data_IF_056920450014
#
_entry.id   IF_056920450014
#
_cell.length_a   1.000
_cell.length_b   1.000
_cell.length_c   1.000
_cell.angle_alpha   90.00
_cell.angle_beta   90.00
_cell.angle_gamma   90.00
#
_symmetry.space_group_name_H-M   'P 1'
#
loop_
_entity.id
_entity.type
_entity.pdbx_description
1 polymer ?
#
# COMPACT_ATOMS: atom_id res chain seq x y z
N UNK A 1 -7.37 -40.47 13.86
CA UNK A 1 -8.53 -39.48 14.54
C UNK A 1 -7.72 -37.81 14.22
N UNK A 2 -6.52 -37.38 13.91
CA UNK A 2 -6.75 -36.38 13.05
C UNK A 2 -7.24 -36.01 11.81
N UNK A 3 -7.09 -37.27 10.62
CA UNK A 3 -7.46 -37.16 9.61
C UNK A 3 -9.28 -36.68 9.32
N UNK A 4 -9.83 -37.42 10.19
CA UNK A 4 -11.09 -37.21 10.87
C UNK A 4 -11.57 -35.87 10.92
N UNK A 5 -10.99 -35.48 11.63
CA UNK A 5 -11.09 -33.94 12.14
C UNK A 5 -10.82 -32.79 10.93
N UNK A 6 -9.73 -33.19 10.56
CA UNK A 6 -9.31 -32.50 9.34
C UNK A 6 -10.71 -32.30 8.19
N UNK A 7 -10.84 -33.56 7.59
CA UNK A 7 -11.97 -33.91 6.86
C UNK A 7 -13.13 -33.04 7.38
N UNK A 8 -13.45 -33.65 8.24
CA UNK A 8 -14.71 -32.99 8.81
C UNK A 8 -14.54 -31.06 8.95
N UNK A 9 -13.29 -30.90 9.14
CA UNK A 9 -13.53 -29.48 9.00
C UNK A 9 -13.43 -28.65 7.54
N UNK A 10 -12.63 -29.23 6.90
CA UNK A 10 -13.01 -29.28 5.27
C UNK A 10 -14.60 -29.09 5.03
N UNK A 11 -15.05 -30.15 4.93
CA UNK A 11 -16.75 -30.69 4.71
C UNK A 11 -17.66 -29.54 5.32
N UNK A 12 -17.49 -28.79 6.82
CA UNK A 12 -18.07 -27.80 7.30
C UNK A 12 -17.41 -26.44 6.60
N UNK A 13 -16.45 -26.21 6.36
CA UNK A 13 -15.95 -25.05 5.66
C UNK A 13 -16.53 -24.80 3.86
N UNK A 14 -16.52 -26.06 3.28
CA UNK A 14 -17.69 -26.19 2.14
C UNK A 14 -19.18 -25.94 2.74
N UNK A 15 -19.74 -26.53 3.00
CA UNK A 15 -20.92 -26.26 3.93
C UNK A 15 -21.43 -24.89 3.95
N UNK A 16 -20.25 -24.31 4.90
CA UNK A 16 -20.60 -22.97 5.51
C UNK A 16 -20.24 -21.89 3.72
N UNK A 17 -19.28 -22.26 3.11
CA UNK A 17 -19.46 -21.76 1.89
C UNK A 17 -19.84 -21.84 0.59
N UNK A 18 -20.91 -22.43 1.38
CA UNK A 18 -22.34 -22.56 0.32
C UNK A 18 -23.29 -21.89 1.06
N UNK A 19 -22.97 -21.90 2.08
CA UNK A 19 -24.22 -20.48 2.36
C UNK A 19 -24.07 -19.03 2.56
N UNK A 20 -24.61 -18.40 1.37
CA UNK A 20 -23.92 -17.15 1.09
C UNK A 20 -24.59 -16.44 2.44
N UNK A 21 -25.19 -16.54 3.21
CA UNK A 21 -25.63 -15.56 4.91
C UNK A 21 -24.67 -16.01 5.76
N UNK A 22 -24.07 -17.05 5.88
CA UNK A 22 -22.51 -17.45 6.59
C UNK A 22 -21.60 -16.79 5.94
N UNK A 23 -21.17 -16.97 4.41
CA UNK A 23 -20.01 -16.03 4.34
C UNK A 23 -20.36 -14.42 4.28
N UNK A 24 -21.60 -14.03 4.41
CA UNK A 24 -21.73 -12.71 4.46
C UNK A 24 -21.13 -12.26 6.00
N UNK A 25 -21.53 -12.94 7.36
CA UNK A 25 -21.82 -13.17 8.34
C UNK A 25 -20.19 -13.18 8.69
N UNK A 26 -19.46 -13.94 8.25
CA UNK A 26 -17.94 -14.48 8.80
C UNK A 26 -17.19 -13.32 7.95
N UNK A 27 -18.05 -12.84 7.04
CA UNK A 27 -16.95 -12.02 6.38
C UNK A 27 -16.88 -10.61 7.05
N UNK A 28 -17.76 -9.95 7.46
CA UNK A 28 -18.48 -9.15 8.75
C UNK A 28 -18.08 -9.52 9.26
N UNK A 29 -16.95 -10.31 10.60
CA UNK A 29 -16.47 -10.75 11.52
C UNK A 29 -15.74 -10.44 11.01
N UNK A 30 -14.73 -10.85 10.13
CA UNK A 30 -13.37 -10.86 10.24
C UNK A 30 -13.02 -9.15 9.44
N UNK A 31 -13.71 -8.52 8.76
CA UNK A 31 -13.77 -7.06 9.28
C UNK A 31 -14.01 -6.33 10.04
N UNK A 32 -14.34 -6.87 10.80
CA UNK A 32 -14.97 -6.56 12.42
C UNK A 32 -13.63 -6.39 13.41
N UNK A 33 -13.17 -7.70 13.41
CA UNK A 33 -11.82 -8.36 13.98
C UNK A 33 -10.71 -7.73 13.86
N UNK A 34 -10.53 -7.46 11.91
CA UNK A 34 -9.43 -6.61 11.46
C UNK A 34 -9.46 -5.28 11.73
N UNK A 35 -10.84 -4.83 11.97
CA UNK A 35 -10.65 -3.28 12.13
C UNK A 35 -10.44 -3.11 13.78
N UNK A 36 -10.56 -3.64 14.33
CA UNK A 36 -10.20 -3.72 15.90
C UNK A 36 -8.91 -4.36 15.81
N UNK A 37 -8.33 -4.91 15.56
CA UNK A 37 -6.79 -4.95 15.09
C UNK A 37 -5.95 -3.39 15.23
N UNK A 38 -6.63 -2.89 13.71
CA UNK A 38 -6.03 -1.89 13.21
C UNK A 38 -5.87 -0.92 14.38
N UNK A 39 -7.45 -0.46 14.94
CA UNK A 39 -7.38 0.40 15.67
C UNK A 39 -7.00 0.25 16.79
N UNK A 40 -6.76 -0.66 17.66
CA UNK A 40 -5.41 -0.94 18.42
C UNK A 40 -4.63 -0.43 18.53
N UNK A 41 -3.49 -0.26 17.05
CA UNK A 41 -2.48 -0.33 16.75
C UNK A 41 -2.61 1.36 16.07
N UNK A 42 -4.07 2.48 15.92
CA UNK A 42 -3.50 3.77 15.63
C UNK A 42 -2.80 4.38 16.77
N UNK A 43 -2.38 5.48 15.86
CA UNK A 43 -1.57 6.74 16.31
C UNK A 43 0.01 5.98 16.90
N UNK A 44 0.18 4.80 15.91
CA UNK A 44 1.93 4.30 16.61
C UNK A 44 2.76 5.11 15.54
N UNK A 45 2.67 6.15 14.62
CA UNK A 45 3.30 6.76 14.17
C UNK A 45 3.05 8.44 14.37
N UNK A 46 3.53 8.80 15.71
CA UNK A 46 3.14 9.46 16.55
C UNK A 46 3.29 11.05 16.24
N UNK A 47 4.76 11.19 15.59
CA UNK A 47 5.66 11.94 14.55
C UNK A 47 4.82 12.41 13.60
N UNK A 48 4.05 11.63 12.14
CA UNK A 48 3.89 12.21 11.39
C UNK A 48 2.11 12.23 11.18
N UNK A 49 2.01 11.59 11.92
CA UNK A 49 0.03 11.47 12.90
C UNK A 49 0.03 12.97 13.23
N UNK A 50 0.94 13.75 14.22
CA UNK A 50 0.10 15.20 14.41
C UNK A 50 0.25 15.97 13.59
N UNK A 51 0.70 15.81 12.51
CA UNK A 51 0.38 16.70 11.23
C UNK A 51 -1.14 17.33 10.66
N UNK A 52 -1.84 16.00 11.04
CA UNK A 52 -3.57 16.45 11.58
C UNK A 52 -4.52 17.00 12.48
N UNK A 53 -3.91 16.52 13.12
CA UNK A 53 -4.40 17.68 14.65
C UNK A 53 -3.69 19.41 14.31
N UNK A 54 -2.25 19.45 13.91
CA UNK A 54 -2.01 20.56 13.73
C UNK A 54 -2.46 21.86 12.78
N UNK A 55 -3.04 20.77 11.74
CA UNK A 55 -4.32 21.61 10.51
C UNK A 55 -5.53 21.75 11.05
N UNK A 56 -5.94 20.81 12.05
CA UNK A 56 -7.03 21.53 12.58
C UNK A 56 -7.11 22.71 13.44
N UNK A 57 -5.81 22.84 14.26
CA UNK A 57 -5.62 23.70 15.07
C UNK A 57 -5.20 24.80 14.11
N UNK A 58 -4.76 24.62 13.10
CA UNK A 58 -4.32 26.02 12.31
C UNK A 58 -5.91 26.87 11.45
N UNK A 59 -6.85 25.26 11.11
CA UNK A 59 -7.85 26.17 10.89
C UNK A 59 -8.57 26.68 11.71
N UNK A 60 -8.55 26.24 13.09
CA UNK A 60 -9.67 26.86 14.34
C UNK A 60 -8.74 28.17 15.01
N UNK A 61 -7.77 28.58 14.58
CA UNK A 61 -6.71 29.88 14.85
C UNK A 61 -6.84 30.52 13.48
N UNK A 62 -7.40 30.51 12.48
CA UNK A 62 -7.62 31.01 11.33
C UNK A 62 -6.41 31.09 10.38
N UNK A 63 -5.28 30.13 10.80
CA UNK A 63 -3.84 30.41 10.12
C UNK A 63 -3.98 29.56 8.56
N UNK A 64 -3.69 30.71 7.83
CA UNK A 64 -3.08 30.36 6.22
C UNK A 64 -2.62 29.15 6.25
N UNK A 65 -3.05 28.17 5.13
CA UNK A 65 -2.38 26.70 5.08
C UNK A 65 -1.85 26.69 4.29
N UNK A 66 -2.14 27.84 2.81
CA UNK A 66 -1.08 27.93 1.88
C UNK A 66 -0.96 27.14 0.89
N UNK A 67 -2.85 25.86 0.83
CA UNK A 67 -2.90 24.70 -0.09
C UNK A 67 -1.92 23.58 0.81
N UNK A 68 -1.26 23.36 1.80
CA UNK A 68 -1.21 22.47 2.29
C UNK A 68 -1.61 21.75 3.46
N UNK A 69 -2.45 20.91 3.44
CA UNK A 69 -3.06 19.78 4.28
C UNK A 69 -2.75 19.33 5.91
N UNK A 70 -0.95 19.94 5.90
CA UNK A 70 -0.75 18.80 6.48
C UNK A 70 0.72 20.03 7.46
N UNK A 71 0.05 20.35 8.80
CA UNK A 71 0.46 21.75 9.50
C UNK A 71 1.91 20.89 10.82
N UNK A 72 2.52 21.92 11.08
CA UNK A 72 3.01 21.63 12.29
C UNK A 72 2.97 22.60 13.06
N UNK A 73 2.31 22.27 14.78
CA UNK A 73 2.67 23.61 15.60
C UNK A 73 2.89 23.62 17.03
N UNK A 74 3.29 24.74 17.33
CA UNK A 74 4.31 24.91 18.48
C UNK A 74 3.46 25.71 19.87
N UNK A 75 3.51 25.51 20.84
CA UNK A 75 2.96 26.09 22.35
C UNK A 75 4.40 26.42 23.40
N UNK A 76 4.65 27.51 23.92
CA UNK A 76 4.89 28.00 25.11
C UNK A 76 5.20 26.83 25.89
N UNK A 77 5.82 26.26 26.62
CA UNK A 77 6.38 25.28 27.52
C UNK A 77 5.63 23.54 26.88
N UNK A 78 5.50 23.59 25.81
CA UNK A 78 5.22 22.04 25.30
C UNK A 78 6.68 21.33 24.19
N UNK A 79 7.52 20.94 25.02
CA UNK A 79 7.82 20.32 24.41
C UNK A 79 7.09 19.10 23.27
N UNK A 80 7.73 19.08 21.75
CA UNK A 80 6.62 18.35 20.94
C UNK A 80 7.59 16.60 20.84
N UNK A 81 7.52 16.15 21.98
CA UNK A 81 8.65 14.27 21.60
C UNK A 81 7.53 13.52 20.77
N UNK A 82 8.01 13.70 20.04
CA UNK A 82 7.80 12.78 18.27
C UNK A 82 6.04 12.79 18.25
N UNK A 83 5.51 14.38 18.45
CA UNK A 83 3.96 14.70 17.94
C UNK A 83 3.23 14.25 18.78
N UNK A 84 3.75 13.99 20.09
CA UNK A 84 2.26 14.31 21.13
C UNK A 84 2.21 15.28 22.23
N UNK A 85 3.49 16.16 21.95
CA UNK A 85 3.18 18.03 22.17
C UNK A 85 1.61 18.53 21.47
N UNK A 86 1.79 17.94 20.02
CA UNK A 86 0.78 18.78 19.13
C UNK A 86 -0.60 17.75 20.07
N UNK A 87 -0.92 16.66 19.87
CA UNK A 87 -2.21 16.29 20.33
C UNK A 87 -2.56 16.83 21.64
N UNK A 88 -1.74 17.44 22.70
CA UNK A 88 -1.76 17.85 24.09
C UNK A 88 -2.33 19.21 24.07
N UNK A 89 -1.75 19.86 22.98
CA UNK A 89 -2.29 21.44 22.71
C UNK A 89 -3.82 21.09 22.36
N UNK A 90 -4.61 20.31 21.49
CA UNK A 90 -5.24 20.47 20.93
C UNK A 90 -6.48 19.91 22.24
N UNK A 91 -6.30 18.49 22.73
CA UNK A 91 -7.02 17.90 23.42
C UNK A 91 -7.35 19.05 25.39
N UNK A 92 -5.88 19.60 25.34
CA UNK A 92 -6.02 20.67 26.41
C UNK A 92 -6.60 22.01 26.33
N UNK A 93 -6.56 22.62 24.92
CA UNK A 93 -7.65 23.89 24.64
C UNK A 93 -5.82 24.49 24.91
N UNK A 94 -4.93 24.03 24.63
CA UNK A 94 -3.68 25.43 24.76
C UNK A 94 -3.23 26.36 23.41
N UNK A 95 -3.66 27.31 23.70
CA UNK A 95 -3.25 28.27 22.67
C UNK A 95 -1.88 28.28 22.13
N UNK A 96 -1.96 28.19 20.73
CA UNK A 96 -0.50 27.78 19.53
C UNK A 96 0.24 29.21 19.64
N UNK A 97 1.41 29.13 19.56
CA UNK A 97 2.32 30.02 19.26
C UNK A 97 2.80 30.03 17.83
N UNK A 98 2.89 29.05 17.25
CA UNK A 98 3.78 29.34 15.78
C UNK A 98 3.09 28.16 15.08
N UNK A 99 2.61 28.23 13.78
CA UNK A 99 2.30 26.96 12.94
C UNK A 99 3.60 27.27 12.04
N UNK A 100 3.02 25.98 11.38
CA UNK A 100 4.29 26.03 9.76
C UNK A 100 3.67 24.72 8.98
N UNK A 101 3.97 24.70 7.75
CA UNK A 101 3.31 23.91 6.79
C UNK A 101 4.22 22.47 6.93
N UNK A 102 3.34 21.41 6.44
CA UNK A 102 4.52 19.99 6.32
C UNK A 102 4.47 19.97 4.81
N UNK A 103 5.75 20.31 3.71
CA UNK A 103 5.90 21.08 2.93
C UNK A 103 5.65 20.49 1.85
N UNK A 104 6.56 18.89 2.35
CA UNK A 104 6.83 17.26 1.11
C UNK A 104 5.51 16.60 0.22
N UNK A 105 4.28 17.72 0.51
CA UNK A 105 3.39 16.46 -0.08
C UNK A 105 2.07 17.99 0.47
N UNK A 106 0.91 17.84 -0.55
CA UNK A 106 -0.04 18.72 -0.45
C UNK A 106 -0.48 18.54 0.48
N UNK A 107 -0.92 16.83 1.26
CA UNK A 107 -1.11 16.43 2.31
C UNK A 107 -2.91 16.51 2.41
N UNK A 108 -3.31 15.83 1.48
CA UNK A 108 -5.06 16.16 1.47
C UNK A 108 -5.89 15.16 2.13
N UNK A 109 -5.26 14.51 2.99
CA UNK A 109 -5.89 13.50 3.93
C UNK A 109 -5.91 14.34 5.35
N UNK A 110 -4.88 15.63 5.69
CA UNK A 110 -5.24 16.45 6.70
C UNK A 110 -6.46 17.57 6.57
N UNK A 111 -6.66 17.46 5.24
CA UNK A 111 -7.91 18.20 4.97
C UNK A 111 -9.03 17.63 5.07
N UNK A 112 -8.94 16.52 4.77
CA UNK A 112 -10.45 15.50 4.83
C UNK A 112 -10.42 15.17 6.36
N UNK A 113 -9.42 14.98 6.98
CA UNK A 113 -9.94 14.51 8.54
C UNK A 113 -10.22 15.69 9.29
N UNK A 114 -9.47 16.83 8.95
CA UNK A 114 -10.09 18.07 9.76
C UNK A 114 -11.28 18.60 9.41
N UNK A 115 -11.61 18.38 8.25
CA UNK A 115 -13.22 18.53 7.54
C UNK A 115 -14.49 17.75 8.47
N UNK A 116 -13.77 16.29 8.70
CA UNK A 116 -14.76 15.49 9.01
C UNK A 116 -14.70 15.67 10.78
N UNK A 117 -13.19 15.69 11.54
CA UNK A 117 -13.20 16.82 13.00
C UNK A 117 -14.08 17.50 13.14
N UNK A 118 -14.35 18.77 12.37
CA UNK A 118 -15.19 20.31 12.42
C UNK A 118 -16.74 19.69 12.20
N UNK A 119 -16.59 19.33 10.69
CA UNK A 119 -18.27 19.11 10.71
C UNK A 119 -19.39 18.11 11.57
N UNK A 120 -18.82 16.66 12.13
CA UNK A 120 -19.32 16.34 13.27
C UNK A 120 -18.95 16.87 14.69
N UNK A 121 -18.68 17.81 14.80
CA UNK A 121 -18.14 17.92 15.89
C UNK A 121 -17.35 17.52 17.01
N UNK A 122 -16.56 16.54 16.72
CA UNK A 122 -15.55 15.80 17.18
C UNK A 122 -14.75 16.71 18.45
N UNK A 123 -14.93 15.98 19.57
CA UNK A 123 -14.15 16.36 20.86
C UNK A 123 -12.39 15.49 21.27
N UNK A 124 -12.42 14.20 19.97
CA UNK A 124 -11.46 13.30 19.89
C UNK A 124 -11.20 12.51 18.56
N UNK A 125 -10.06 12.05 18.61
CA UNK A 125 -10.03 11.85 17.32
C UNK A 125 -10.28 10.17 17.04
N UNK A 126 -10.76 9.18 18.55
CA UNK A 126 -11.35 8.08 18.28
C UNK A 126 -11.96 7.45 17.17
N UNK A 127 -13.25 8.46 16.54
CA UNK A 127 -13.80 8.07 15.64
C UNK A 127 -13.56 8.09 14.40
N UNK A 128 -12.67 8.94 14.18
CA UNK A 128 -11.47 9.10 12.94
C UNK A 128 -10.72 7.60 12.90
N UNK A 129 -10.15 7.46 14.11
CA UNK A 129 -9.28 6.13 13.98
C UNK A 129 -9.88 4.99 13.62
N UNK A 130 -11.08 4.34 14.13
CA UNK A 130 -12.07 3.89 13.88
C UNK A 130 -13.05 3.95 12.09
N UNK A 131 -13.10 4.66 11.50
CA UNK A 131 -13.18 5.01 10.72
C UNK A 131 -12.09 4.65 9.82
N UNK A 132 -11.33 4.58 9.58
CA UNK A 132 -9.84 4.87 8.98
C UNK A 132 -9.34 2.98 9.50
N UNK A 133 -9.57 3.04 10.32
CA UNK A 133 -9.44 1.19 10.67
C UNK A 133 -10.53 0.62 9.73
N UNK A 134 -11.37 1.02 9.97
CA UNK A 134 -12.72 0.08 9.10
C UNK A 134 -12.46 0.08 7.51
N UNK A 135 -12.02 1.43 6.87
CA UNK A 135 -11.90 1.34 5.57
C UNK A 135 -10.59 0.75 5.33
N UNK A 136 -9.75 0.53 5.89
CA UNK A 136 -8.13 -0.21 5.50
C UNK A 136 -8.55 -1.68 5.94
N UNK A 137 -9.52 -2.07 6.39
CA UNK A 137 -9.67 -3.49 6.57
C UNK A 137 -10.49 -4.13 5.72
N UNK A 138 -11.35 -3.08 5.54
CA UNK A 138 -12.23 -3.38 4.11
C UNK A 138 -11.80 -3.44 2.29
N UNK A 139 -10.42 -2.35 2.22
CA UNK A 139 -10.19 -2.15 1.27
C UNK A 139 -8.86 -3.63 1.24
N UNK A 140 -8.34 -4.28 2.40
CA UNK A 140 -7.56 -5.12 2.24
C UNK A 140 -8.23 -6.73 1.85
N UNK A 141 -9.81 -6.87 2.77
CA UNK A 141 -10.60 -7.93 2.36
C UNK A 141 -11.27 -7.79 1.22
N UNK A 142 -11.65 -6.82 0.26
CA UNK A 142 -11.57 -6.98 -1.05
C UNK A 142 -10.80 -6.84 -2.02
N UNK A 143 -9.47 -6.52 -1.54
CA UNK A 143 -8.34 -7.06 -2.25
C UNK A 143 -7.53 -8.79 -2.26
N UNK A 144 -7.89 -8.96 -1.22
CA UNK A 144 -7.63 -10.32 -0.59
C UNK A 144 -8.52 -11.31 -1.82
N UNK A 145 -9.87 -10.94 -1.52
CA UNK A 145 -11.07 -11.44 -2.53
C UNK A 145 -10.99 -11.27 -3.68
N UNK A 146 -10.39 -10.35 -4.20
CA UNK A 146 -10.11 -10.36 -5.98
C UNK A 146 -8.96 -11.03 -6.58
N UNK A 147 -7.65 -11.02 -5.44
CA UNK A 147 -6.90 -11.95 -5.24
C UNK A 147 -7.60 -13.41 -5.71
N UNK A 148 -7.79 -13.76 -4.49
CA UNK A 148 -8.64 -15.21 -4.61
C UNK A 148 -9.53 -15.40 -5.87
N UNK A 149 -10.02 -14.39 -6.58
CA UNK A 149 -10.97 -14.97 -7.49
C UNK A 149 -9.66 -15.05 -9.27
N UNK A 150 -8.63 -14.23 -9.13
CA UNK A 150 -7.51 -14.43 -9.83
C UNK A 150 -6.78 -15.60 -9.79
N UNK A 151 -5.84 -15.30 -8.36
CA UNK A 151 -5.17 -16.94 -8.53
C UNK A 151 -5.43 -18.09 -7.79
N UNK A 152 -6.90 -18.05 -7.82
CA UNK A 152 -7.50 -19.35 -6.71
C UNK A 152 -7.46 -18.87 -5.14
N UNK A 153 -8.88 -19.40 -4.70
CA UNK A 153 -9.61 -18.76 -3.82
C UNK A 153 -7.82 -18.89 -2.55
N UNK A 154 -7.16 -20.19 -2.29
CA UNK A 154 -6.02 -20.01 -1.25
C UNK A 154 -5.16 -18.88 -1.52
N UNK A 155 -5.00 -18.48 -2.42
CA UNK A 155 -4.04 -17.36 -2.51
C UNK A 155 -4.27 -16.46 -1.96
N UNK A 156 -5.71 -15.51 -2.08
CA UNK A 156 -6.61 -15.00 -1.28
C UNK A 156 -6.65 -14.90 0.08
N UNK A 157 -6.81 -16.06 0.39
CA UNK A 157 -6.51 -16.41 2.25
C UNK A 157 -5.64 -16.29 2.58
N UNK A 158 -4.40 -16.33 1.87
CA UNK A 158 -3.19 -16.69 2.30
C UNK A 158 -2.37 -15.06 2.02
N UNK A 159 -3.00 -14.60 1.22
CA UNK A 159 -2.72 -13.03 1.28
C UNK A 159 -3.02 -12.60 2.31
N UNK A 160 -4.85 -12.31 2.65
CA UNK A 160 -5.45 -11.98 3.88
C UNK A 160 -4.27 -12.37 5.00
N UNK A 161 -4.27 -13.52 5.13
CA UNK A 161 -3.54 -14.00 6.43
C UNK A 161 -2.11 -13.38 6.88
N UNK A 162 -1.83 -13.19 5.59
CA UNK A 162 -0.09 -12.80 5.90
C UNK A 162 0.16 -11.35 6.10
N UNK A 163 -0.92 -10.47 6.38
CA UNK A 163 -1.22 -9.31 6.68
C UNK A 163 -0.91 -9.23 7.53
N UNK A 164 -1.14 -10.56 8.46
CA UNK A 164 -1.12 -10.45 10.14
C UNK A 164 0.30 -11.09 10.71
N UNK A 165 0.99 -11.57 9.78
CA UNK A 165 2.27 -11.77 10.11
C UNK A 165 3.42 -10.72 10.68
N UNK A 166 3.29 -9.57 10.46
CA UNK A 166 3.76 -8.53 11.60
C UNK A 166 2.72 -7.75 12.05
N UNK A 167 3.17 -6.59 12.96
CA UNK A 167 2.73 -5.55 13.68
C UNK A 167 2.62 -4.30 12.79
N UNK A 168 3.41 -4.24 11.47
CA UNK A 168 3.44 -3.16 10.66
C UNK A 168 2.25 -2.93 9.75
N UNK A 169 1.68 -3.88 9.12
CA UNK A 169 -0.06 -3.59 8.43
C UNK A 169 -0.54 -3.58 9.29
N UNK A 170 -0.75 -3.77 10.38
CA UNK A 170 -1.61 -3.21 11.78
C UNK A 170 -1.79 -1.56 11.95
N UNK A 171 -0.49 -1.35 12.49
CA UNK A 171 0.18 -0.17 12.59
C UNK A 171 -0.37 0.99 11.09
N UNK A 172 0.00 0.48 10.00
CA UNK A 172 -0.33 1.48 8.69
C UNK A 172 -2.54 1.21 8.84
N UNK A 173 -2.54 0.38 9.23
CA UNK A 173 -4.28 0.26 9.19
C UNK A 173 -5.05 1.19 9.91
N UNK A 174 -4.07 1.15 11.12
CA UNK A 174 -4.85 2.46 11.95
C UNK A 174 -4.14 4.01 11.72
N UNK A 175 -3.27 3.85 10.62
CA UNK A 175 -2.39 5.47 10.46
C UNK A 175 -3.90 6.15 9.60
N UNK A 176 -4.10 7.38 10.20
CA UNK A 176 -4.42 8.60 9.64
C UNK A 176 -3.66 9.29 8.33
N UNK A 177 -2.27 9.47 8.77
CA UNK A 177 -1.30 10.27 7.60
C UNK A 177 -1.39 8.84 6.52
N UNK A 178 -1.26 7.77 6.93
CA UNK A 178 -0.50 7.03 5.81
C UNK A 178 -1.53 6.45 5.23
N UNK A 179 -2.60 6.42 5.62
CA UNK A 179 -4.65 6.13 5.36
C UNK A 179 -4.52 5.00 4.35
N UNK A 180 -4.04 3.83 4.39
CA UNK A 180 -3.70 2.62 4.16
C UNK A 180 -4.85 1.91 3.14
N UNK A 181 -6.11 2.54 3.10
CA UNK A 181 -7.18 2.46 2.18
C UNK A 181 -6.80 3.12 0.62
N UNK A 182 -6.01 4.11 0.66
CA UNK A 182 -5.61 4.78 -0.57
C UNK A 182 -4.81 4.18 -1.22
N UNK A 183 -3.59 3.36 -0.48
CA UNK A 183 -2.92 2.57 -1.09
C UNK A 183 -3.12 1.37 -2.36
N UNK A 184 -4.40 0.78 -1.47
CA UNK A 184 -4.78 -0.33 -1.86
C UNK A 184 -6.38 -0.33 -2.87
N UNK A 185 -7.04 1.22 -2.37
CA UNK A 185 -7.86 1.62 -4.25
C UNK A 185 -7.41 1.34 -5.14
N UNK A 186 -6.15 1.70 -5.82
CA UNK A 186 -5.45 1.84 -7.21
C UNK A 186 -6.15 -0.03 -7.55
N UNK A 187 -5.24 -0.71 -6.36
CA UNK A 187 -5.54 -2.38 -6.56
C UNK A 187 -6.64 -2.58 -6.63
N UNK A 188 -7.83 -2.37 -5.72
CA UNK A 188 -8.75 -2.99 -6.34
C UNK A 188 -9.94 -2.71 -7.51
N UNK A 189 -9.45 -1.29 -8.27
CA UNK A 189 -10.23 -0.77 -9.16
C UNK A 189 -9.28 -1.84 -10.70
N UNK A 190 -7.85 -1.77 -10.60
CA UNK A 190 -7.31 -2.42 -11.41
C UNK A 190 -7.57 -3.59 -11.64
N UNK A 191 -7.87 -4.49 -10.34
CA UNK A 191 -8.00 -5.97 -10.78
C UNK A 191 -9.50 -6.41 -10.93
N UNK A 192 -10.25 -5.43 -10.75
CA UNK A 192 -11.54 -5.63 -11.26
C UNK A 192 -11.50 -5.63 -12.53
N UNK A 193 -10.85 -4.37 -12.83
CA UNK A 193 -10.90 -4.41 -14.88
C UNK A 193 -9.84 -5.57 -15.32
N UNK A 194 -9.27 -5.92 -14.68
CA UNK A 194 -8.63 -7.44 -15.00
C UNK A 194 -9.04 -8.61 -14.93
N UNK A 195 -9.99 -8.72 -14.01
CA UNK A 195 -10.56 -9.92 -13.71
C UNK A 195 -12.73 -9.38 -15.53
N UNK A 196 -12.53 -8.43 -15.25
CA UNK A 196 -13.87 -8.01 -16.42
C UNK A 196 -13.24 -8.17 -17.94
N UNK A 197 -11.95 -7.63 -18.23
CA UNK A 197 -11.44 -7.57 -19.83
C UNK A 197 -11.07 -9.49 -19.63
N UNK A 198 -10.49 -9.95 -18.81
CA UNK A 198 -10.39 -11.53 -18.47
C UNK A 198 -11.23 -12.49 -18.79
N UNK A 199 -12.65 -12.23 -18.03
CA UNK A 199 -13.89 -12.93 -18.36
C UNK A 199 -14.84 -12.68 -19.65
N UNK A 200 -14.34 -11.38 -19.85
CA UNK A 200 -15.30 -11.19 -21.15
C UNK A 200 -14.84 -10.73 -22.84
N UNK A 201 -15.59 -11.38 -23.46
CA UNK A 201 -15.06 -11.10 -25.01
C UNK A 201 -14.85 -9.91 -25.07
N UNK A 202 -16.17 -9.39 -25.21
CA UNK A 202 -16.16 -7.59 -25.22
C UNK A 202 -16.78 -6.68 -24.20
N UNK A 203 -15.54 -5.83 -23.49
CA UNK A 203 -16.12 -4.52 -22.62
C UNK A 203 -16.38 -3.24 -23.48
N UNK A 204 -17.66 -3.01 -22.88
CA UNK A 204 -18.11 -1.95 -23.15
C UNK A 204 -17.17 -0.43 -23.33
N UNK A 205 -17.13 0.67 -24.13
CA UNK A 205 -15.98 1.59 -24.20
C UNK A 205 -15.86 2.19 -23.06
N UNK A 206 -17.66 2.84 -22.47
CA UNK A 206 -18.00 3.08 -21.20
C UNK A 206 -17.71 2.69 -19.67
N UNK A 207 -17.41 1.30 -20.20
CA UNK A 207 -17.31 0.82 -18.86
C UNK A 207 -15.80 0.98 -18.61
N UNK A 208 -15.08 0.27 -19.50
CA UNK A 208 -13.35 0.71 -19.77
C UNK A 208 -12.76 2.05 -19.52
N UNK A 209 -13.49 3.10 -19.86
CA UNK A 209 -13.44 4.66 -19.77
C UNK A 209 -13.28 5.03 -17.90
N UNK A 210 -14.45 4.44 -17.83
CA UNK A 210 -14.93 4.88 -15.96
C UNK A 210 -13.83 4.35 -15.10
N UNK A 211 -13.12 2.71 -15.70
CA UNK A 211 -12.21 2.10 -14.71
C UNK A 211 -11.16 3.32 -15.10
N UNK A 212 -10.40 3.64 -16.11
CA UNK A 212 -9.23 4.23 -16.28
C UNK A 212 -9.28 5.36 -16.14
N UNK A 213 -10.25 6.55 -15.72
CA UNK A 213 -10.45 7.41 -15.09
C UNK A 213 -10.66 7.31 -13.49
N UNK A 214 -11.09 6.42 -13.02
CA UNK A 214 -11.42 6.15 -11.28
C UNK A 214 -9.72 5.57 -11.06
N UNK A 215 -9.18 4.48 -12.30
CA UNK A 215 -7.86 4.39 -11.51
C UNK A 215 -6.39 5.47 -11.13
N UNK A 216 -6.72 6.21 -12.90
CA UNK A 216 -5.86 7.39 -13.00
C UNK A 216 -6.05 8.33 -11.44
N UNK A 217 -7.47 8.47 -10.78
CA UNK A 217 -8.05 9.65 -10.12
C UNK A 217 -7.57 8.86 -8.74
N UNK A 218 -7.99 7.91 -8.38
CA UNK A 218 -6.59 7.03 -6.57
C UNK A 218 -5.65 6.83 -7.51
N UNK A 219 -4.98 7.23 -8.25
CA UNK A 219 -3.31 7.21 -8.28
C UNK A 219 -3.03 8.51 -7.91
N UNK A 220 -3.59 9.92 -8.42
CA UNK A 220 -3.84 11.57 -8.49
C UNK A 220 -4.18 11.33 -6.24
N UNK A 221 -4.96 11.20 -6.35
CA UNK A 221 -5.22 11.30 -4.80
C UNK A 221 -4.25 10.53 -3.70
N UNK A 222 -3.72 9.43 -4.22
CA UNK A 222 -2.64 8.64 -3.53
C UNK A 222 -1.42 9.44 -3.12
N UNK A 223 -1.26 10.36 -4.58
CA UNK A 223 -0.24 10.88 -4.71
C UNK A 223 -0.39 12.52 -4.09
N UNK A 224 -1.60 13.06 -3.71
CA UNK A 224 -1.95 14.20 -3.56
C UNK A 224 -1.81 13.94 -1.86
N UNK A 225 -2.12 13.01 -1.33
CA UNK A 225 -1.89 12.77 0.25
C UNK A 225 -0.22 12.51 0.98
N UNK A 226 0.11 11.60 -0.03
CA UNK A 226 2.17 11.77 -0.03
C UNK A 226 2.96 11.15 -1.57
N UNK A 227 3.67 10.82 -1.21
CA UNK A 227 4.57 10.29 -2.61
C UNK A 227 5.01 8.93 -2.44
N UNK A 228 5.23 8.82 -0.40
CA UNK A 228 6.00 7.22 -0.48
C UNK A 228 5.23 6.22 -0.65
N UNK A 229 5.64 5.27 -1.01
CA UNK A 229 5.72 4.16 -1.64
C UNK A 229 4.84 4.12 -3.21
N UNK A 230 4.77 5.30 -3.73
CA UNK A 230 3.70 5.40 -4.94
C UNK A 230 4.17 4.41 -6.27
N UNK A 231 5.44 3.58 -6.45
CA UNK A 231 5.65 3.40 -7.07
C UNK A 231 5.65 1.89 -6.66
N UNK A 232 5.22 1.13 -5.36
CA UNK A 232 5.22 -0.27 -4.43
C UNK A 232 3.74 -0.07 -5.56
N UNK A 233 2.36 0.97 -4.72
CA UNK A 233 1.54 0.84 -5.13
C UNK A 233 0.81 0.68 -6.54
N UNK A 234 1.52 1.47 -7.18
CA UNK A 234 1.40 1.67 -9.08
C UNK A 234 1.68 -0.40 -9.38
N UNK A 235 2.63 -0.98 -8.71
CA UNK A 235 3.13 -2.15 -9.49
C UNK A 235 2.37 -3.28 -8.77
N UNK A 236 2.22 -3.42 -7.27
CA UNK A 236 1.38 -3.94 -6.75
C UNK A 236 -0.35 -3.82 -7.99
N UNK A 237 -0.99 -2.58 -7.78
CA UNK A 237 -2.18 -2.30 -8.54
C UNK A 237 -2.22 -3.16 -9.59
N UNK A 238 -0.77 -3.46 -10.89
CA UNK A 238 -0.63 -4.50 -12.13
C UNK A 238 -0.09 -5.82 -12.12
N UNK A 239 -0.16 -5.87 -10.83
CA UNK A 239 0.10 -7.03 -10.74
C UNK A 239 -0.49 -8.63 -11.19
N UNK A 240 -1.93 -8.35 -11.40
CA UNK A 240 -2.52 -9.39 -12.18
C UNK A 240 -2.22 -9.38 -13.44
N UNK A 241 -1.92 -8.37 -14.58
CA UNK A 241 -1.37 -7.81 -15.92
C UNK A 241 0.06 -8.39 -15.69
N UNK A 242 0.63 -8.05 -14.61
CA UNK A 242 2.61 -8.43 -14.99
C UNK A 242 2.36 -10.35 -14.65
N UNK A 243 1.61 -10.63 -13.57
CA UNK A 243 1.63 -12.19 -13.78
C UNK A 243 1.73 -12.98 -15.19
N UNK A 244 0.06 -12.43 -15.93
CA UNK A 244 -0.49 -12.60 -16.99
C UNK A 244 0.59 -12.74 -17.96
N UNK A 245 1.43 -11.27 -18.41
CA UNK A 245 2.40 -10.96 -19.26
C UNK A 245 3.38 -12.33 -18.95
N UNK A 246 4.09 -12.26 -17.94
CA UNK A 246 5.34 -12.70 -17.75
C UNK A 246 5.03 -14.90 -18.41
N UNK A 247 3.67 -14.87 -17.22
CA UNK A 247 3.14 -16.42 -17.75
C UNK A 247 2.74 -16.83 -19.02
N UNK A 248 2.40 -15.83 -19.60
CA UNK A 248 1.81 -15.97 -21.32
C UNK A 248 3.05 -15.94 -22.63
N UNK A 249 4.20 -15.13 -21.95
CA UNK A 249 5.34 -15.09 -22.72
C UNK A 249 6.05 -16.39 -22.51
N UNK A 250 6.24 -17.39 -20.86
CA UNK A 250 6.58 -18.57 -20.56
C UNK A 250 5.94 -19.47 -21.18
N UNK A 251 5.17 -19.57 -21.36
CA UNK A 251 3.77 -20.88 -21.52
C UNK A 251 3.61 -20.85 -22.75
N UNK A 252 3.06 -19.70 -23.84
CA UNK A 252 2.21 -19.35 -24.97
C UNK A 252 0.73 -20.29 -24.68
N UNK A 253 0.57 -20.12 -23.53
CA UNK A 253 -0.44 -21.41 -23.01
C UNK A 253 -1.41 -20.81 -21.78
N UNK A 254 -2.87 -21.70 -22.15
CA UNK A 254 -3.63 -21.25 -20.97
C UNK A 254 -3.18 -21.60 -19.16
N UNK A 255 -3.35 -20.57 -18.72
CA UNK A 255 -2.91 -20.68 -16.58
C UNK A 255 -3.89 -21.48 -15.87
N UNK A 256 -3.71 -22.15 -15.25
CA UNK A 256 -4.20 -23.44 -14.58
C UNK A 256 -5.21 -21.72 -13.33
N UNK A 257 -4.96 -20.84 -13.52
CA UNK A 257 -5.67 -19.66 -12.91
C UNK A 257 -6.58 -18.40 -14.30
N UNK A 258 -7.10 -17.45 -13.59
CA UNK A 258 -7.67 -16.75 -14.65
C UNK A 258 -6.49 -15.96 -15.46
N UNK A 259 -5.96 -16.39 -16.38
CA UNK A 259 -5.09 -15.61 -17.29
C UNK A 259 -6.06 -14.56 -18.68
N UNK A 260 -4.78 -13.88 -19.15
CA UNK A 260 -5.38 -13.11 -20.92
C UNK A 260 -3.88 -12.98 -21.30
N UNK A 261 -4.37 -13.15 -22.48
CA UNK A 261 -3.27 -13.53 -23.28
C UNK A 261 -1.45 -12.26 -23.42
N UNK A 262 -0.42 -12.49 -23.55
CA UNK A 262 0.20 -11.90 -23.09
C UNK A 262 0.50 -10.23 -23.72
N UNK A 263 0.04 -10.64 -25.30
CA UNK A 263 -0.27 -9.37 -25.66
C UNK A 263 -1.31 -8.53 -24.86
N UNK A 264 -2.76 -8.95 -24.70
CA UNK A 264 -3.22 -8.30 -23.91
C UNK A 264 -3.13 -7.52 -22.78
N UNK A 265 -2.80 -8.34 -21.42
CA UNK A 265 -2.11 -8.40 -20.81
C UNK A 265 -1.59 -7.03 -20.82
N UNK A 266 -0.22 -7.03 -21.56
CA UNK A 266 1.10 -6.13 -21.93
C UNK A 266 0.04 -4.74 -22.31
N UNK A 267 -0.93 -4.94 -23.08
CA UNK A 267 -1.81 -3.00 -23.37
C UNK A 267 -2.23 -2.90 -22.42
N UNK A 268 -3.14 -3.76 -21.70
CA UNK A 268 -3.79 -2.86 -20.31
C UNK A 268 -2.91 -2.60 -19.29
N UNK A 269 -2.04 -3.59 -19.21
CA UNK A 269 -1.24 -2.98 -17.75
C UNK A 269 0.07 -1.28 -18.38
N UNK A 270 0.26 -1.74 -20.00
CA UNK A 270 0.72 -0.17 -19.65
C UNK A 270 -0.21 0.85 -20.41
N UNK A 271 -1.39 0.66 -20.50
CA UNK A 271 -2.18 1.45 -20.35
C UNK A 271 -2.91 2.35 -19.20
N UNK A 272 -2.62 1.01 -17.92
CA UNK A 272 -2.57 1.48 -17.09
C UNK A 272 -1.34 2.38 -16.06
N UNK A 273 -0.47 1.62 -16.24
CA UNK A 273 1.17 2.27 -15.95
C UNK A 273 1.22 4.05 -16.44
N UNK A 274 0.69 4.28 -17.85
CA UNK A 274 0.51 5.24 -18.55
C UNK A 274 -0.57 6.23 -17.75
N UNK A 275 -1.77 5.80 -17.37
CA UNK A 275 -2.53 6.40 -16.04
C UNK A 275 -2.07 7.10 -15.59
N UNK A 276 -1.55 5.74 -14.75
CA UNK A 276 -0.60 6.61 -12.91
C UNK A 276 0.21 7.28 -13.07
N UNK A 277 1.17 7.22 -14.55
CA UNK A 277 1.65 8.36 -14.57
C UNK A 277 1.51 10.29 -14.70
N UNK A 278 0.18 9.93 -15.64
CA UNK A 278 -0.68 10.82 -15.77
C UNK A 278 -1.44 11.46 -14.39
N UNK A 279 -1.81 10.69 -13.53
CA UNK A 279 -2.40 11.15 -12.35
C UNK A 279 -1.45 11.59 -11.31
N UNK A 280 0.28 11.35 -11.33
CA UNK A 280 0.96 11.34 -10.36
C UNK A 280 1.53 13.37 -11.09
N UNK A 281 1.38 13.05 -12.69
CA UNK A 281 1.91 14.17 -12.77
C UNK A 281 1.19 15.32 -12.67
N UNK A 282 -0.54 15.41 -12.60
CA UNK A 282 -1.92 16.18 -12.44
C UNK A 282 -1.41 16.67 -10.98
N UNK A 283 -1.42 15.40 -9.86
CA UNK A 283 -0.80 16.36 -8.62
C UNK A 283 0.80 17.19 -8.35
N UNK A 284 1.43 16.48 -9.21
CA UNK A 284 2.92 16.75 -8.87
C UNK A 284 2.94 18.58 -9.57
N UNK A 285 2.28 18.66 -10.58
CA UNK A 285 2.39 19.64 -10.92
C UNK A 285 1.43 21.01 -10.22
N UNK A 286 0.23 20.41 -9.61
CA UNK A 286 -0.39 21.28 -8.59
C UNK A 286 0.48 21.66 -7.47
N UNK A 287 1.18 20.76 -6.74
CA UNK A 287 2.31 20.91 -5.78
C UNK A 287 3.29 21.11 -5.87
N UNK A 288 3.81 21.56 -7.09
CA UNK A 288 5.12 22.59 -7.94
C UNK A 288 4.55 23.61 -7.69
N UNK A 289 2.98 23.94 -8.09
CA UNK A 289 2.77 25.56 -8.30
C UNK A 289 2.81 25.78 -6.76
N UNK A 290 1.65 25.05 -5.75
CA UNK A 290 1.53 25.42 -4.56
C UNK A 290 3.66 25.91 -3.94
N UNK A 291 4.46 25.41 -4.07
CA UNK A 291 5.24 24.82 -3.54
C UNK A 291 5.92 26.23 -4.07
N UNK A 292 6.28 26.58 -5.24
CA UNK A 292 7.01 27.59 -5.88
C UNK A 292 6.14 29.13 -6.03
N UNK A 293 5.24 29.04 -5.14
CA UNK A 293 4.30 30.67 -4.77
C UNK A 293 4.07 30.76 -6.28
N UNK A 294 3.54 30.11 -6.93
CA UNK A 294 2.91 30.27 -7.94
C UNK A 294 3.83 29.56 -9.70
N UNK A 295 4.99 29.84 -9.27
CA UNK A 295 6.50 29.64 -9.99
C UNK A 295 5.98 27.94 -9.91
N UNK A 296 5.77 26.91 -11.32
CA UNK A 296 6.27 25.53 -11.61
C UNK A 296 7.87 25.47 -11.39
N UNK A 297 8.51 26.15 -11.98
CA UNK A 297 9.94 25.65 -12.02
C UNK A 297 10.60 25.85 -10.87
N UNK A 298 10.57 27.48 -10.04
CA UNK A 298 10.82 27.13 -8.71
C UNK A 298 10.91 26.15 -7.45
N UNK A 299 8.96 26.02 -7.40
CA UNK A 299 8.66 24.76 -7.26
C UNK A 299 9.08 23.60 -7.42
N UNK A 300 9.59 23.40 -8.83
CA UNK A 300 9.63 21.66 -8.99
C UNK A 300 11.25 21.58 -8.60
N UNK A 301 12.38 23.20 -8.43
CA UNK A 301 13.89 22.93 -7.93
C UNK A 301 13.61 22.65 -6.86
N UNK A 302 13.06 23.19 -5.81
CA UNK A 302 12.83 23.26 -4.58
C UNK A 302 12.10 21.85 -3.39
N UNK A 303 11.43 21.07 -4.76
CA UNK A 303 10.96 20.03 -4.40
C UNK A 303 12.13 18.83 -5.20
N UNK A 304 12.57 18.79 -5.90
CA UNK A 304 13.74 18.17 -6.59
C UNK A 304 14.99 17.94 -5.11
N UNK A 305 15.89 19.43 -4.96
CA UNK A 305 16.51 19.67 -4.02
C UNK A 305 15.71 18.90 -2.15
N UNK A 306 15.05 19.53 -2.35
CA UNK A 306 14.31 19.29 -0.42
C UNK A 306 13.60 18.05 -0.28
N UNK A 307 13.56 17.19 -1.33
CA UNK A 307 12.46 16.26 -1.26
C UNK A 307 13.02 15.09 -1.75
N UNK A 308 13.13 15.16 -3.55
CA UNK A 308 13.63 14.19 -4.82
C UNK A 308 15.21 14.09 -3.79
N UNK A 309 16.51 14.78 -4.02
CA UNK A 309 17.63 14.32 -3.45
C UNK A 309 17.84 13.98 -2.55
N UNK A 310 17.32 14.69 -1.63
CA UNK A 310 17.43 14.08 0.14
C UNK A 310 16.99 12.87 0.51
N UNK A 311 16.16 12.47 -0.30
CA UNK A 311 15.53 11.06 0.03
C UNK A 311 14.89 10.13 -1.07
N UNK A 312 15.42 10.24 -2.21
CA UNK A 312 15.22 9.45 -3.07
C UNK A 312 17.00 8.77 -3.64
N UNK A 313 17.22 9.49 -4.91
CA UNK A 313 18.63 9.32 -5.76
C UNK A 313 19.55 10.85 -6.00
N UNK A 314 20.66 10.13 -6.25
CA UNK A 314 21.69 11.31 -7.03
C UNK A 314 21.82 12.34 -5.61
N UNK A 315 21.44 12.49 -4.61
CA UNK A 315 21.67 13.34 -3.73
C UNK A 315 23.39 13.11 -3.34
N UNK A 316 23.94 14.43 -2.68
CA UNK A 316 25.47 14.77 -2.52
C UNK A 316 25.21 14.94 -0.86
N UNK A 317 25.52 13.99 -0.08
CA UNK A 317 26.02 13.92 1.63
C UNK A 317 26.04 15.66 1.80
N UNK A 318 27.37 16.31 0.84
CA UNK A 318 27.73 17.77 1.32
C UNK A 318 26.53 18.56 1.46
N UNK A 319 25.37 18.60 0.39
CA UNK A 319 24.67 19.38 0.18
C UNK A 319 23.13 19.39 1.81
N UNK A 320 23.67 18.35 2.31
CA UNK A 320 22.08 17.88 3.51
C UNK A 320 22.91 18.19 4.95
N UNK A 321 21.89 18.08 5.87
CA UNK A 321 22.28 17.57 6.94
C UNK A 321 23.24 16.17 7.16
N UNK A 322 24.38 16.61 7.86
CA UNK A 322 25.04 15.50 8.41
C UNK A 322 24.83 13.76 8.78
N UNK A 323 23.42 13.46 9.22
CA UNK A 323 22.41 12.96 9.80
C UNK A 323 22.19 12.05 8.56
N UNK A 324 21.55 12.56 7.23
CA UNK A 324 21.37 12.30 5.96
C UNK A 324 22.71 11.53 5.18
N UNK A 325 23.90 11.50 5.62
CA UNK A 325 24.80 10.86 4.76
C UNK A 325 25.50 9.92 4.42
N UNK A 326 24.70 8.80 5.81
CA UNK A 326 25.03 7.74 5.19
C UNK A 326 23.80 6.72 4.38
N UNK A 327 22.96 7.61 4.55
CA UNK A 327 21.39 7.18 3.51
C UNK A 327 21.49 7.48 2.36
N UNK A 328 22.69 8.37 2.44
CA UNK A 328 22.47 9.43 0.16
C UNK A 328 23.89 8.26 -0.13
N UNK A 329 24.99 7.78 0.93
CA UNK A 329 26.06 7.09 0.35
C UNK A 329 25.40 5.55 0.19
N UNK A 330 24.01 5.03 0.73
CA UNK A 330 24.17 3.72 0.73
C UNK A 330 23.89 3.27 -1.05
N UNK A 331 24.03 2.37 -1.28
CA UNK A 331 23.70 1.53 -2.08
C UNK A 331 22.33 0.79 -2.42
N UNK A 332 21.81 1.06 -3.68
CA UNK A 332 20.85 -0.08 -3.67
C UNK A 332 20.29 -1.33 -3.11
N UNK A 333 21.38 -2.21 -3.60
CA UNK A 333 22.00 -3.45 -3.51
C UNK A 333 21.76 -3.72 -1.37
N UNK A 334 22.84 -2.63 -0.99
CA UNK A 334 22.64 -2.31 0.21
C UNK A 334 21.10 -2.71 1.35
N UNK A 335 20.50 -1.82 0.68
CA UNK A 335 19.58 -1.10 0.90
C UNK A 335 18.35 -2.35 0.96
N UNK A 336 17.92 -3.11 -0.13
CA UNK A 336 17.64 -4.71 -0.79
C UNK A 336 18.05 -5.69 0.04
N UNK A 337 19.32 -6.05 0.62
CA UNK A 337 20.01 -6.61 1.85
C UNK A 337 19.71 -6.64 3.09
N UNK A 338 19.82 -5.28 2.98
CA UNK A 338 18.73 -5.57 4.58
C UNK A 338 17.76 -5.38 5.11
N UNK A 339 16.80 -5.41 3.74
CA UNK A 339 15.45 -5.52 3.75
C UNK A 339 15.08 -7.49 3.46
N UNK A 340 16.03 -7.69 3.22
CA UNK A 340 15.77 -9.45 2.96
C UNK A 340 16.64 -10.10 4.10
N UNK A 341 17.57 -9.43 4.61
CA UNK A 341 18.22 -10.64 5.63
C UNK A 341 17.71 -10.38 7.25
N UNK A 342 16.74 -8.90 7.50
CA UNK A 342 16.27 -8.75 8.53
C UNK A 342 15.16 -9.63 9.55
N UNK A 343 15.09 -10.32 8.33
CA UNK A 343 14.25 -11.55 8.63
C UNK A 343 14.26 -12.70 8.49
N UNK A 344 14.78 -13.54 9.15
CA UNK A 344 15.16 -15.05 8.61
C UNK A 344 14.49 -15.98 7.65
N UNK A 345 12.82 -15.69 8.36
CA UNK A 345 11.40 -16.30 8.09
C UNK A 345 11.41 -16.06 6.53
N UNK A 346 11.48 -15.22 5.87
CA UNK A 346 11.16 -14.32 5.02
C UNK A 346 12.41 -15.40 4.25
N UNK A 347 13.62 -14.98 4.26
CA UNK A 347 14.69 -15.57 3.53
C UNK A 347 14.56 -17.53 3.47
N UNK A 348 14.19 -18.34 4.27
CA UNK A 348 14.19 -18.88 4.04
C UNK A 348 12.65 -19.83 3.40
N UNK A 349 11.33 -18.98 3.68
CA UNK A 349 10.38 -19.00 2.29
C UNK A 349 10.36 -19.08 1.20
N UNK A 350 11.66 -17.49 0.72
CA UNK A 350 12.09 -17.34 -0.38
C UNK A 350 12.71 -18.41 -1.24
N UNK A 351 14.00 -19.10 -0.08
CA UNK A 351 14.61 -20.10 -1.05
C UNK A 351 13.96 -21.39 -1.12
N UNK A 352 12.72 -21.77 -0.37
CA UNK A 352 12.14 -22.81 -0.59
C UNK A 352 10.88 -22.48 -1.79
N UNK A 353 10.56 -21.35 -1.64
CA UNK A 353 9.93 -21.41 -2.77
C UNK A 353 10.72 -21.03 -4.34
N UNK A 354 11.61 -21.14 -4.43
CA UNK A 354 12.57 -20.88 -4.91
C UNK A 354 12.95 -22.63 -5.42
N UNK A 355 13.18 -23.26 -4.43
CA UNK A 355 13.39 -24.90 -4.78
C UNK A 355 12.31 -25.50 -5.35
N UNK A 356 10.95 -25.05 -4.69
CA UNK A 356 9.62 -25.70 -5.33
C UNK A 356 9.41 -25.31 -6.90
N UNK A 357 10.21 -23.88 -7.46
CA UNK A 357 9.85 -23.55 -8.76
C UNK A 357 10.96 -24.92 -9.38
N UNK A 358 12.18 -25.08 -9.08
CA UNK A 358 13.51 -25.84 -9.69
C UNK A 358 12.98 -27.37 -9.97
N UNK A 359 12.13 -28.15 -8.84
CA UNK A 359 11.18 -29.43 -9.00
C UNK A 359 10.01 -29.16 -9.29
N UNK A 360 9.44 -28.55 -9.27
CA UNK A 360 8.01 -28.14 -10.33
C UNK A 360 8.35 -29.20 -11.74
N UNK A 361 7.69 -30.77 -11.77
CA UNK A 361 7.95 -31.18 -13.13
C UNK A 361 6.70 -30.33 -14.20
N UNK A 362 5.71 -30.00 -13.50
CA UNK A 362 5.01 -29.39 -14.29
C UNK A 362 4.57 -28.04 -14.83
N UNK A 363 5.27 -27.98 -15.98
CA UNK A 363 5.89 -26.44 -16.82
C UNK A 363 4.73 -25.40 -16.70
N UNK A 364 3.36 -25.61 -16.43
CA UNK A 364 2.40 -24.44 -16.37
C UNK A 364 2.45 -24.06 -15.29
N UNK A 365 1.94 -24.46 -14.09
CA UNK A 365 2.30 -24.47 -12.44
C UNK A 365 3.72 -23.87 -11.56
N UNK A 366 5.10 -24.37 -12.18
CA UNK A 366 6.13 -24.13 -12.22
C UNK A 366 6.52 -22.30 -13.03
N UNK A 367 5.72 -22.04 -14.02
CA UNK A 367 6.07 -20.91 -14.79
C UNK A 367 5.05 -20.24 -13.74
N UNK A 368 3.28 -19.99 -13.51
CA UNK A 368 3.07 -19.37 -12.85
C UNK A 368 3.70 -19.01 -11.01
N UNK A 369 3.90 -20.01 -10.86
CA UNK A 369 4.81 -19.91 -9.36
C UNK A 369 6.21 -18.76 -9.50
N UNK A 370 6.86 -18.72 -10.98
CA UNK A 370 8.11 -18.06 -11.31
C UNK A 370 7.80 -16.55 -11.51
N UNK A 371 5.81 -16.42 -12.20
CA UNK A 371 5.72 -15.31 -12.56
C UNK A 371 4.94 -14.54 -10.82
N UNK A 372 4.31 -15.53 -10.34
CA UNK A 372 3.99 -14.97 -8.80
C UNK A 372 5.43 -14.50 -8.39
N UNK A 373 6.41 -15.15 -8.44
CA UNK A 373 7.58 -14.75 -7.39
C UNK A 373 8.14 -13.64 -8.11
N UNK A 374 8.65 -13.29 -9.09
CA UNK A 374 9.01 -12.21 -9.59
C UNK A 374 7.72 -10.69 -9.11
N UNK A 375 6.81 -10.78 -10.06
CA UNK A 375 5.63 -10.00 -9.77
C UNK A 375 5.19 -9.15 -8.54
N UNK A 376 5.00 -10.08 -7.77
CA UNK A 376 5.20 -9.90 -6.09
C UNK A 376 6.25 -9.45 -5.24
N UNK A 377 7.23 -9.00 -5.70
CA UNK A 377 9.17 -9.13 -5.77
C UNK A 377 8.72 -7.43 -6.33
N UNK A 378 8.37 -7.61 -7.02
CA UNK A 378 8.76 -6.10 -7.71
C UNK A 378 8.18 -4.74 -7.28
N UNK A 379 6.65 -4.71 -6.56
CA UNK A 379 6.57 -3.41 -5.61
C UNK A 379 7.72 -2.89 -4.53
N UNK A 380 8.03 -4.27 -3.74
CA UNK A 380 8.97 -3.90 -2.41
C UNK A 380 10.45 -3.25 -3.22
N UNK A 381 10.74 -4.24 -3.81
CA UNK A 381 12.08 -3.92 -5.05
C UNK A 381 11.96 -2.26 -5.46
N UNK A 382 11.16 -1.96 -6.36
CA UNK A 382 10.96 -0.66 -6.77
C UNK A 382 11.00 0.33 -5.91
N UNK A 383 10.70 0.61 -4.96
CA UNK A 383 10.92 1.48 -3.70
C UNK A 383 12.37 1.26 -2.93
N UNK A 384 12.89 0.10 -2.85
CA UNK A 384 14.25 0.21 -1.78
C UNK A 384 14.79 0.48 -3.45
N UNK A 385 14.60 0.40 -4.28
CA UNK A 385 15.73 0.86 -5.81
C UNK A 385 15.63 2.75 -5.60
N UNK A 386 14.24 3.04 -6.06
CA UNK A 386 14.37 4.51 -6.54
C UNK A 386 13.91 5.18 -5.06
N UNK A 387 13.55 4.72 -3.73
CA UNK A 387 13.44 5.66 -2.34
C UNK A 387 14.89 4.55 -1.76
N UNK A 388 16.27 4.38 -1.83
CA UNK A 388 17.02 4.04 -0.97
C UNK A 388 17.35 5.11 -0.69
N UNK A 389 17.34 6.01 -0.06
CA UNK A 389 17.76 6.90 0.82
C UNK A 389 16.49 6.67 1.93
N UNK A 390 15.42 6.96 1.81
CA UNK A 390 14.50 7.08 2.42
C UNK A 390 14.47 5.72 3.54
N UNK A 391 14.55 4.08 2.56
CA UNK A 391 14.29 3.18 2.88
C UNK A 391 15.38 2.92 3.95
N UNK A 392 16.83 3.70 3.67
CA UNK A 392 17.85 3.23 4.58
C UNK A 392 17.40 3.52 5.80
N UNK A 393 16.76 4.95 6.22
CA UNK A 393 16.59 5.63 7.02
C UNK A 393 15.60 4.88 8.13
N UNK A 394 14.42 4.83 7.27
CA UNK A 394 13.42 4.27 8.23
C UNK A 394 12.78 2.79 7.87
N UNK A 395 14.41 2.18 8.38
CA UNK A 395 14.17 0.35 8.73
C UNK A 395 12.79 -0.14 9.59
N UNK A 396 12.60 0.65 10.37
CA UNK A 396 11.04 0.19 11.09
C UNK A 396 10.15 -0.05 10.12
N UNK A 397 9.26 1.02 9.33
CA UNK A 397 8.57 0.69 8.42
C UNK A 397 8.81 -0.03 6.94
N UNK A 398 9.10 0.13 6.50
CA UNK A 398 9.14 -0.04 4.98
C UNK A 398 9.36 -1.54 4.57
N UNK A 399 9.21 -2.40 6.04
CA UNK A 399 9.26 -3.53 5.69
C UNK A 399 8.03 -4.26 5.12
N UNK A 400 6.52 -3.10 5.83
CA UNK A 400 5.32 -3.21 4.90
C UNK A 400 5.29 -3.62 3.44
N UNK A 401 6.39 -2.85 2.82
CA UNK A 401 5.71 -3.40 1.47
C UNK A 401 6.22 -4.71 0.82
N UNK A 402 6.61 -5.67 1.37
CA UNK A 402 7.03 -6.73 1.17
C UNK A 402 5.51 -7.70 1.47
N UNK A 403 4.73 -6.96 2.28
CA UNK A 403 3.08 -7.27 2.26
C UNK A 403 2.02 -6.61 1.22
N UNK A 404 2.48 -6.24 0.02
CA UNK A 404 1.98 -6.03 -1.10
C UNK A 404 1.96 -7.40 -2.31
N UNK A 405 1.57 -8.46 -1.24
CA UNK A 405 1.95 -9.52 -1.92
C UNK A 405 3.07 -10.53 -2.46
N UNK A 406 4.33 -10.20 -1.78
CA UNK A 406 5.46 -10.64 -1.59
C UNK A 406 5.61 -12.21 -0.50
N UNK A 407 5.13 -11.72 0.40
CA UNK A 407 4.94 -12.09 1.75
C UNK A 407 4.24 -13.52 1.21
N UNK A 408 2.47 -13.32 0.89
CA UNK A 408 1.76 -14.05 0.11
C UNK A 408 2.39 -14.94 -0.98
N UNK A 409 3.44 -15.06 -2.12
CA UNK A 409 3.70 -15.84 -2.83
C UNK A 409 4.95 -16.72 -2.08
N UNK A 410 5.53 -15.81 -1.19
CA UNK A 410 6.61 -16.90 -1.11
C UNK A 410 5.77 -18.21 -0.09
N UNK A 411 4.81 -17.75 0.60
CA UNK A 411 4.13 -18.40 1.64
C UNK A 411 2.57 -19.75 0.20
N UNK A 412 2.47 -19.04 -0.04
CA UNK A 412 1.29 -19.80 -1.14
C UNK A 412 1.92 -20.74 -2.31
N UNK A 413 3.29 -20.83 -2.61
CA UNK A 413 4.23 -21.86 -3.52
C UNK A 413 4.49 -23.01 -2.71
N UNK A 414 4.68 -22.86 -2.12
CA UNK A 414 5.66 -24.25 -1.24
C UNK A 414 3.94 -24.72 -0.68
N UNK A 415 2.96 -24.21 -0.05
CA UNK A 415 2.10 -24.84 0.49
C UNK A 415 1.18 -25.46 -0.76
N UNK A 416 0.76 -24.65 -2.00
CA UNK A 416 0.19 -25.20 -3.11
C UNK A 416 0.83 -26.36 -3.53
N UNK A 417 2.44 -25.97 -3.74
CA UNK A 417 3.14 -27.25 -4.54
C UNK A 417 2.73 -28.68 -3.49
N UNK A 418 2.83 -28.58 -2.56
CA UNK A 418 2.49 -29.80 -1.27
C UNK A 418 0.97 -30.27 -1.76
N UNK A 419 0.53 -29.62 -1.75
CA UNK A 419 -0.85 -30.09 -1.56
C UNK A 419 -1.39 -30.66 -2.79
N UNK A 420 -0.88 -30.12 -3.98
CA UNK A 420 -1.20 -31.14 -5.44
C UNK A 420 -0.51 -32.10 -5.25
N UNK A 421 0.31 -31.93 -4.86
CA UNK A 421 1.47 -33.61 -5.01
C UNK A 421 1.06 -34.44 -3.82
N UNK A 422 0.04 -34.09 -3.21
CA UNK A 422 -0.74 -34.77 -2.15
C UNK A 422 -2.21 -35.83 -2.98
N UNK A 423 -2.41 -35.09 -3.53
CA UNK A 423 -3.82 -35.27 -4.33
C UNK A 423 -3.63 -35.91 -5.34
N UNK A 424 -3.00 -35.93 -6.08
CA UNK A 424 -2.52 -36.73 -7.30
C UNK A 424 -1.73 -37.78 -7.19
#
# INVERSE_FOLDING_TARGET
>A
MLHNLFTRFLQSVDSIARNRAYMLLGGVFVLLVTSSIFYTKANRFADVESHIPATILALQYGYDLEGYGLSFVGAKGIEDTYGNGTLRILNEGIVPDSFGHYRSTIGVQGFFYAWLYQTLNLTSFKALYWLNAFLSAMALLICAFLLGKIFGRAFGIIFFLSLFTSGWVANFGGSLYFSLTFWILPAIIAFSLYRMVATQNKLSKTTLTLFCLAYMFAIALRASMSYEFLTSIILFSLSPFIVSFIYGVLTGSQSPFLSMPAKRAFKYGLGLFILACVGFLLTFIIHTYIRGGGDLWAGLMDIYHNDFLRRMTGGNPKDFHPVYADSLNASALEVIKIYLTANTKLLILLCLSIFVCFVESNKSYRNFYIALLICFALPAISWFVLGKSHSYIHRHFCFVLWYLGSWASIIYIPMHYFYRKKIA
#
